data_IF_979801136287
#
_entry.id   IF_979801136287
#
_cell.length_a   1.000
_cell.length_b   1.000
_cell.length_c   1.000
_cell.angle_alpha   90.00
_cell.angle_beta   90.00
_cell.angle_gamma   90.00
#
_symmetry.space_group_name_H-M   'P 1'
#
loop_
_entity.id
_entity.type
_entity.pdbx_description
1 polymer ?
#
# COMPACT_ATOMS: atom_id res chain seq x y z
N UNK A 1 4.57 -21.35 -18.50
CA UNK A 1 3.99 -20.56 -19.78
C UNK A 1 4.57 -19.10 -19.60
N UNK A 2 5.33 -18.44 -20.63
CA UNK A 2 5.87 -17.41 -20.71
C UNK A 2 4.39 -16.25 -20.95
N UNK A 3 4.16 -15.62 -19.93
CA UNK A 3 2.93 -14.61 -20.36
C UNK A 3 3.67 -13.93 -21.63
N UNK A 4 2.72 -13.93 -22.74
CA UNK A 4 2.98 -12.40 -24.21
C UNK A 4 2.16 -11.54 -23.43
N UNK A 5 3.51 -10.45 -22.97
CA UNK A 5 3.17 -9.18 -22.94
C UNK A 5 1.82 -8.69 -24.01
N UNK A 6 0.60 -8.59 -23.37
CA UNK A 6 -0.64 -7.94 -24.17
C UNK A 6 0.23 -6.48 -25.15
N UNK A 7 0.49 -6.44 -26.09
CA UNK A 7 1.21 -5.58 -26.92
C UNK A 7 -0.19 -4.52 -27.26
N UNK A 8 -1.39 -4.95 -26.92
CA UNK A 8 -3.12 -3.88 -27.44
C UNK A 8 -2.77 -2.89 -26.21
N UNK A 9 -2.42 -2.12 -25.72
CA UNK A 9 -2.63 -0.66 -24.66
C UNK A 9 -0.95 -0.08 -24.88
N UNK A 10 -0.45 0.76 -26.16
CA UNK A 10 0.61 1.59 -25.63
C UNK A 10 0.35 3.24 -25.64
N UNK A 11 -0.44 3.44 -25.09
CA UNK A 11 -0.24 4.82 -24.69
C UNK A 11 0.91 5.68 -24.65
N UNK A 12 1.77 4.76 -25.32
CA UNK A 12 3.46 5.21 -24.20
C UNK A 12 4.35 5.04 -25.70
N UNK A 13 3.83 4.83 -26.97
CA UNK A 13 4.73 4.58 -27.55
C UNK A 13 5.40 6.07 -28.99
N UNK A 14 5.12 6.77 -28.69
CA UNK A 14 5.26 7.96 -28.95
C UNK A 14 5.15 9.18 -28.00
N UNK A 15 6.14 9.08 -26.88
CA UNK A 15 6.71 10.05 -26.09
C UNK A 15 7.05 11.36 -26.68
N UNK A 16 6.61 12.55 -26.49
CA UNK A 16 7.13 13.40 -26.70
C UNK A 16 8.28 14.06 -26.28
N UNK A 17 9.61 14.81 -27.02
CA UNK A 17 10.38 15.47 -25.76
C UNK A 17 10.02 15.74 -24.77
N UNK A 18 9.02 16.25 -24.45
CA UNK A 18 8.36 17.31 -23.60
C UNK A 18 8.20 15.92 -22.56
N UNK A 19 7.42 15.21 -22.72
CA UNK A 19 7.44 14.21 -22.11
C UNK A 19 8.45 13.23 -21.51
N UNK A 20 9.65 13.27 -22.06
CA UNK A 20 11.03 12.89 -21.76
C UNK A 20 11.34 13.99 -20.47
N UNK A 21 11.64 15.40 -21.01
CA UNK A 21 12.46 16.19 -20.18
C UNK A 21 11.33 16.06 -18.68
N UNK A 22 9.96 15.86 -18.79
CA UNK A 22 9.15 16.21 -17.63
C UNK A 22 9.55 14.65 -16.90
N UNK A 23 9.18 14.11 -17.19
CA UNK A 23 9.94 12.26 -16.19
C UNK A 23 11.13 12.82 -15.81
N UNK A 24 12.38 13.39 -16.74
CA UNK A 24 13.87 13.16 -16.09
C UNK A 24 13.60 14.21 -15.20
N UNK A 25 13.00 15.52 -15.41
CA UNK A 25 12.92 16.02 -13.88
C UNK A 25 11.99 15.55 -12.67
N UNK A 26 11.11 15.15 -12.97
CA UNK A 26 10.56 14.04 -11.89
C UNK A 26 11.61 13.32 -11.05
N UNK A 27 11.96 12.76 -12.27
CA UNK A 27 13.21 11.79 -11.51
C UNK A 27 14.56 12.29 -10.47
N UNK A 28 14.84 13.68 -10.89
CA UNK A 28 15.58 14.59 -10.06
C UNK A 28 15.01 14.95 -9.07
N UNK A 29 13.50 15.49 -8.97
CA UNK A 29 12.87 15.45 -7.75
C UNK A 29 12.95 14.55 -6.85
N UNK A 30 12.75 13.56 -7.17
CA UNK A 30 12.46 12.06 -6.63
C UNK A 30 14.27 11.89 -5.88
N UNK A 31 14.94 11.97 -6.39
CA UNK A 31 16.35 11.88 -5.82
C UNK A 31 17.14 12.47 -4.60
N UNK A 32 16.36 14.10 -5.16
CA UNK A 32 16.23 15.07 -4.23
C UNK A 32 15.89 15.44 -3.15
N UNK A 33 14.30 15.12 -2.89
CA UNK A 33 13.91 14.52 -2.41
C UNK A 33 13.85 13.56 -1.06
N UNK A 34 14.14 12.14 -1.77
CA UNK A 34 15.17 11.21 -1.01
C UNK A 34 16.13 11.38 0.09
N UNK A 35 17.14 12.21 -1.17
CA UNK A 35 18.38 12.79 -0.54
C UNK A 35 18.30 13.31 1.02
N UNK A 36 17.46 14.46 0.41
CA UNK A 36 16.90 15.63 1.91
C UNK A 36 16.60 14.87 2.97
N UNK A 37 15.26 13.78 2.83
CA UNK A 37 14.40 13.22 3.68
C UNK A 37 15.38 12.18 4.60
N UNK A 38 15.97 11.46 3.81
CA UNK A 38 17.18 10.80 4.82
C UNK A 38 18.04 11.26 5.26
N UNK A 39 18.29 12.37 4.81
CA UNK A 39 19.11 13.09 6.16
C UNK A 39 18.99 13.96 7.23
N UNK A 40 17.34 14.21 6.59
CA UNK A 40 16.68 14.76 8.00
C UNK A 40 16.28 13.56 8.83
N UNK A 41 16.16 12.04 8.42
CA UNK A 41 15.56 11.30 9.13
C UNK A 41 16.67 10.88 10.33
N UNK A 42 17.75 10.95 9.66
CA UNK A 42 19.01 10.63 9.97
C UNK A 42 19.80 11.48 11.29
N UNK A 43 19.51 12.55 10.75
CA UNK A 43 20.13 14.06 11.77
C UNK A 43 18.94 14.29 12.97
N UNK A 44 17.78 13.94 12.79
CA UNK A 44 16.59 14.78 13.42
C UNK A 44 15.21 13.79 14.37
N UNK A 45 15.37 12.59 13.52
CA UNK A 45 14.44 11.52 13.58
C UNK A 45 14.83 10.94 14.95
N UNK A 46 15.92 10.17 15.77
CA UNK A 46 15.94 10.12 17.26
C UNK A 46 15.70 11.64 18.06
N UNK A 47 16.10 12.35 17.59
CA UNK A 47 16.01 14.34 18.39
C UNK A 47 14.27 14.19 18.45
N UNK A 48 13.63 14.10 17.62
CA UNK A 48 12.36 15.18 17.57
C UNK A 48 11.50 13.87 16.74
N UNK A 49 10.57 13.04 17.72
CA UNK A 49 9.63 11.86 17.70
C UNK A 49 8.53 12.75 16.03
N UNK A 50 8.48 14.21 16.11
CA UNK A 50 7.88 14.92 15.49
C UNK A 50 8.49 14.03 13.59
N UNK A 51 9.80 14.19 13.49
CA UNK A 51 10.56 13.93 12.21
C UNK A 51 10.29 12.46 12.01
N UNK A 52 10.35 11.58 13.00
CA UNK A 52 10.38 10.13 12.81
C UNK A 52 9.19 9.41 12.05
N UNK A 53 7.87 10.15 12.38
CA UNK A 53 6.33 9.70 12.40
C UNK A 53 6.01 10.28 10.80
N UNK A 54 6.16 11.93 10.89
CA UNK A 54 5.60 13.01 9.78
C UNK A 54 6.65 12.38 8.48
N UNK A 55 7.98 12.53 8.23
CA UNK A 55 8.81 12.60 7.18
C UNK A 55 8.35 11.39 6.44
N UNK A 56 7.70 10.03 6.34
CA UNK A 56 7.76 9.02 5.64
C UNK A 56 6.33 9.62 5.02
N UNK A 57 5.06 10.09 5.83
CA UNK A 57 4.17 11.16 5.35
C UNK A 57 4.50 11.92 4.27
N UNK A 58 5.54 13.03 4.32
CA UNK A 58 5.89 13.98 3.10
C UNK A 58 6.35 13.35 2.53
N UNK A 59 7.49 12.23 2.40
CA UNK A 59 7.82 11.41 1.07
C UNK A 59 6.68 10.98 0.23
N UNK A 60 5.86 10.21 0.96
CA UNK A 60 4.96 9.44 0.57
C UNK A 60 4.08 10.62 -0.35
N UNK A 61 3.64 12.05 0.24
CA UNK A 61 3.15 12.82 -0.45
C UNK A 61 3.73 13.28 -1.51
N UNK A 62 4.96 13.45 -2.13
CA UNK A 62 5.76 13.53 -2.58
C UNK A 62 5.89 12.67 -3.92
N UNK A 63 5.45 11.57 -3.70
CA UNK A 63 5.85 10.14 -4.20
C UNK A 63 4.97 10.52 -5.07
N UNK A 64 3.43 10.10 -4.99
CA UNK A 64 1.78 10.35 -5.10
C UNK A 64 1.91 11.64 -6.12
N UNK A 65 2.69 12.86 -5.86
CA UNK A 65 2.78 13.97 -6.81
C UNK A 65 3.51 13.65 -7.95
N UNK A 66 4.83 13.03 -7.84
CA UNK A 66 5.05 12.63 -8.68
C UNK A 66 4.67 12.05 -9.67
N UNK A 67 3.43 10.80 -9.36
CA UNK A 67 3.28 9.70 -10.15
C UNK A 67 1.92 10.10 -10.52
N UNK A 68 1.94 11.78 -10.28
CA UNK A 68 0.26 12.63 -11.03
C UNK A 68 -0.69 11.55 -10.25
N UNK A 69 -0.91 10.61 -8.92
CA UNK A 69 -1.89 10.22 -8.56
C UNK A 69 -2.56 11.12 -7.35
N UNK A 70 -4.31 10.77 -8.01
CA UNK A 70 -5.00 11.56 -7.15
C UNK A 70 -5.74 10.92 -6.29
N UNK A 71 -6.30 11.01 -5.22
CA UNK A 71 -6.34 10.19 -4.04
C UNK A 71 -8.01 10.64 -3.80
N UNK A 72 -8.87 10.05 -3.56
CA UNK A 72 -10.43 10.50 -3.81
C UNK A 72 -10.81 9.73 -2.08
N UNK A 73 -10.99 10.05 -1.11
CA UNK A 73 -11.28 9.38 -0.27
C UNK A 73 -12.74 9.38 0.19
N UNK A 74 -13.58 8.17 0.70
CA UNK A 74 -14.96 8.26 1.00
C UNK A 74 -15.44 7.49 2.73
N UNK A 75 -15.87 7.65 3.19
CA UNK A 75 -15.98 7.36 4.60
C UNK A 75 -15.34 8.21 5.33
N UNK A 76 -14.66 7.49 6.93
CA UNK A 76 -14.55 8.71 7.85
C UNK A 76 -12.84 7.54 7.85
N UNK A 77 -11.48 8.13 8.16
CA UNK A 77 -10.71 7.78 8.97
C UNK A 77 -11.00 7.89 10.65
N UNK A 78 -11.00 6.57 10.99
CA UNK A 78 -11.30 6.41 12.91
C UNK A 78 -9.62 7.11 13.35
N UNK A 79 -9.71 8.77 12.97
CA UNK A 79 -8.64 9.66 14.11
C UNK A 79 -8.72 9.56 16.03
N UNK A 80 -10.17 8.92 16.28
CA UNK A 80 -10.00 8.81 17.81
C UNK A 80 -9.25 8.00 18.46
N UNK A 81 -7.91 7.65 18.00
CA UNK A 81 -6.93 6.51 18.74
C UNK A 81 -7.42 5.00 19.04
N UNK A 82 -8.70 4.76 18.52
CA UNK A 82 -8.79 3.53 18.52
C UNK A 82 -8.41 2.78 17.98
N UNK A 83 -8.10 2.74 16.83
CA UNK A 83 -7.60 2.12 15.75
C UNK A 83 -6.16 2.30 15.52
N UNK A 84 -5.81 0.68 15.81
CA UNK A 84 -4.03 0.64 15.70
C UNK A 84 -3.60 0.26 14.70
N UNK A 85 -4.72 -0.91 14.00
CA UNK A 85 -4.49 -1.76 13.18
C UNK A 85 -5.40 -1.48 11.67
N UNK A 86 -4.93 -1.15 10.84
CA UNK A 86 -5.14 -0.99 9.33
C UNK A 86 -5.16 -2.39 8.57
N UNK A 87 -5.92 -2.41 7.83
CA UNK A 87 -5.53 -3.56 6.59
C UNK A 87 -6.64 -3.40 5.25
N UNK A 88 -5.75 -3.72 3.80
CA UNK A 88 -6.57 -3.93 2.96
C UNK A 88 -6.17 -4.66 1.68
N UNK A 89 -6.92 -4.38 0.42
CA UNK A 89 -6.91 -5.74 -0.18
C UNK A 89 -5.32 -4.74 -0.69
N UNK A 90 -4.77 -5.67 -1.80
CA UNK A 90 -3.60 -5.01 -2.44
C UNK A 90 -3.19 -5.89 -3.64
N UNK A 91 -3.24 -4.50 -4.41
CA UNK A 91 -3.06 -4.63 -6.06
C UNK A 91 -0.97 -4.35 -6.55
N UNK A 92 -0.98 -3.72 -5.71
CA UNK A 92 0.69 -2.91 -6.59
C UNK A 92 1.44 -1.98 -5.24
N UNK A 93 3.16 -2.17 -5.77
CA UNK A 93 3.63 -1.42 -4.55
C UNK A 93 3.04 -0.31 -4.18
N UNK A 94 2.45 0.84 -5.23
CA UNK A 94 2.03 1.97 -5.18
C UNK A 94 0.62 2.37 -4.35
N UNK A 95 0.23 1.24 -3.56
CA UNK A 95 -0.42 0.95 -2.70
C UNK A 95 -0.19 1.41 -1.20
N UNK A 96 1.58 1.70 -0.93
CA UNK A 96 2.34 1.89 -0.05
C UNK A 96 2.64 2.98 0.14
N UNK A 97 2.40 3.97 -0.64
CA UNK A 97 3.05 5.31 -0.49
C UNK A 97 1.57 6.18 -0.55
N UNK A 98 0.16 5.80 -1.18
CA UNK A 98 -1.11 6.11 -1.43
C UNK A 98 -1.33 6.02 -0.05
N UNK A 99 -1.63 5.06 0.78
CA UNK A 99 -1.89 5.04 2.45
C UNK A 99 -0.88 5.82 2.95
N UNK A 100 0.03 5.48 2.72
CA UNK A 100 1.41 6.29 3.92
C UNK A 100 1.33 7.73 3.73
N UNK A 101 0.39 8.33 2.83
CA UNK A 101 0.61 9.99 2.29
C UNK A 101 -0.63 10.34 3.39
N UNK A 102 -1.02 9.53 3.60
CA UNK A 102 -2.71 9.89 4.09
C UNK A 102 -2.48 10.30 5.83
N UNK A 103 -1.77 9.45 6.73
CA UNK A 103 -1.65 9.40 7.97
C UNK A 103 -0.16 8.66 8.22
N UNK A 104 0.55 8.88 9.32
CA UNK A 104 1.30 7.93 9.64
C UNK A 104 0.80 6.62 9.88
N UNK A 105 2.12 5.65 9.62
CA UNK A 105 1.62 4.11 9.29
C UNK A 105 2.95 3.45 9.33
N UNK A 106 3.28 2.37 10.09
CA UNK A 106 4.01 1.47 9.91
C UNK A 106 3.37 0.32 9.24
N UNK A 107 4.14 0.32 8.05
CA UNK A 107 3.95 -1.15 7.52
C UNK A 107 4.48 -2.14 7.36
N UNK A 108 3.72 -3.33 7.31
CA UNK A 108 4.32 -4.65 7.91
C UNK A 108 4.49 -5.57 6.41
N UNK A 109 5.99 -5.75 5.64
CA UNK A 109 5.99 -6.06 4.47
C UNK A 109 7.13 -7.74 5.07
N UNK A 110 7.37 -8.29 3.84
CA UNK A 110 8.23 -9.62 3.85
C UNK A 110 9.85 -9.13 4.07
N UNK A 111 10.62 -10.11 4.33
CA UNK A 111 11.91 -9.77 4.65
C UNK A 111 12.88 -9.76 3.30
N UNK A 112 11.93 -10.00 2.19
CA UNK A 112 13.14 -10.02 0.95
C UNK A 112 12.57 -8.36 0.62
N UNK A 113 11.87 -7.71 1.08
CA UNK A 113 12.01 -6.28 0.92
C UNK A 113 13.06 -5.41 1.43
N UNK A 114 13.55 -5.82 2.57
CA UNK A 114 14.44 -5.31 3.33
C UNK A 114 15.79 -5.19 2.83
N UNK A 115 16.17 -6.41 1.72
CA UNK A 115 17.11 -6.53 0.89
C UNK A 115 17.16 -5.65 0.14
N UNK A 116 15.87 -5.02 -1.06
CA UNK A 116 16.27 -3.99 -2.32
C UNK A 116 16.65 -3.07 -1.94
N UNK A 117 17.75 -2.70 -2.68
CA UNK A 117 18.60 -1.46 -3.19
C UNK A 117 17.50 -0.37 -3.15
N UNK A 118 17.73 0.78 -2.11
CA UNK A 118 17.09 2.17 -2.35
C UNK A 118 16.08 1.74 -1.07
N UNK A 119 14.84 0.86 -1.92
CA UNK A 119 13.33 0.47 -1.37
C UNK A 119 14.06 0.03 0.26
N UNK A 120 14.56 -0.58 0.37
CA UNK A 120 14.64 -1.57 1.28
C UNK A 120 15.38 -0.70 2.78
N UNK A 121 16.06 0.42 2.73
CA UNK A 121 16.25 1.53 3.22
C UNK A 121 15.70 2.22 3.11
N UNK A 122 14.68 2.84 2.60
CA UNK A 122 14.17 4.31 2.54
C UNK A 122 12.81 3.39 3.55
N UNK A 123 12.11 1.68 3.24
CA UNK A 123 11.34 1.43 4.26
C UNK A 123 11.71 0.75 5.49
N UNK A 124 12.68 0.66 6.30
CA UNK A 124 13.63 0.61 7.53
C UNK A 124 13.18 2.25 7.90
N UNK A 125 13.47 3.59 7.27
CA UNK A 125 13.87 4.36 7.34
C UNK A 125 12.53 4.85 8.16
N UNK A 126 11.22 4.39 7.28
CA UNK A 126 10.08 4.41 8.01
C UNK A 126 9.21 3.59 8.63
N UNK A 127 9.98 2.90 9.19
CA UNK A 127 9.52 2.08 10.39
C UNK A 127 8.67 0.69 10.38
N UNK A 128 8.98 0.42 8.22
CA UNK A 128 8.04 -0.88 8.42
C UNK A 128 8.64 -1.97 9.29
N UNK A 129 7.93 -2.91 9.91
CA UNK A 129 8.24 -3.90 10.01
C UNK A 129 8.20 -5.15 9.51
N UNK A 130 9.33 -6.02 9.20
CA UNK A 130 9.83 -7.04 8.67
C UNK A 130 9.75 -8.79 9.22
N UNK A 131 9.14 -9.26 8.63
CA UNK A 131 8.55 -10.76 8.65
C UNK A 131 9.03 -11.73 7.71
N UNK A 132 9.34 -12.48 8.20
CA UNK A 132 10.01 -13.73 7.48
C UNK A 132 8.89 -14.80 7.23
N UNK A 133 9.01 -15.29 5.85
CA UNK A 133 8.67 -16.62 5.65
C UNK A 133 8.11 -18.09 6.71
N UNK A 134 9.32 -17.67 7.32
CA UNK A 134 9.83 -19.06 7.74
C UNK A 134 8.76 -19.52 9.32
N UNK A 135 8.01 -20.37 9.47
CA UNK A 135 7.42 -20.73 10.22
C UNK A 135 7.90 -20.69 11.84
N UNK A 136 9.61 -21.18 11.79
CA UNK A 136 10.32 -20.97 12.80
C UNK A 136 10.15 -19.32 13.76
N UNK A 137 9.82 -18.55 12.82
CA UNK A 137 9.94 -16.99 13.19
C UNK A 137 8.72 -16.53 13.61
N UNK A 138 7.78 -17.33 13.38
CA UNK A 138 6.22 -16.64 13.55
C UNK A 138 5.92 -16.22 14.91
N UNK A 139 6.84 -16.54 16.03
CA UNK A 139 6.70 -15.85 17.10
C UNK A 139 7.36 -15.08 17.43
N UNK A 140 8.49 -14.37 16.81
CA UNK A 140 8.87 -13.29 17.09
C UNK A 140 8.00 -12.54 15.69
N UNK A 141 7.38 -12.83 14.70
CA UNK A 141 6.62 -11.87 14.05
C UNK A 141 5.75 -11.24 14.79
N UNK A 142 4.57 -12.53 15.50
CA UNK A 142 3.89 -11.65 15.90
C UNK A 142 4.39 -10.44 17.36
N UNK A 143 5.17 -11.29 17.83
CA UNK A 143 5.67 -10.14 19.05
C UNK A 143 6.08 -8.95 18.52
N UNK A 144 6.46 -8.74 17.40
CA UNK A 144 6.97 -7.52 16.77
C UNK A 144 5.85 -6.42 16.29
N UNK A 145 5.21 -6.89 15.59
CA UNK A 145 3.61 -6.44 15.69
C UNK A 145 2.62 -6.32 16.81
N UNK A 146 2.88 -6.81 17.63
CA UNK A 146 2.26 -7.00 18.88
C UNK A 146 2.75 -5.72 19.89
N UNK A 147 3.95 -5.31 19.68
CA UNK A 147 4.62 -4.42 20.68
C UNK A 147 4.50 -3.15 19.83
N UNK A 148 4.18 -2.84 18.44
CA UNK A 148 3.67 -1.97 17.34
C UNK A 148 2.53 -1.33 17.89
N UNK A 149 1.57 -2.47 17.68
CA UNK A 149 0.34 -2.02 18.50
C UNK A 149 0.07 -1.57 20.18
N UNK A 150 1.04 -1.98 20.91
CA UNK A 150 0.79 -1.56 22.12
C UNK A 150 1.54 -0.58 22.60
N UNK A 151 2.03 -0.09 21.52
CA UNK A 151 3.02 1.20 21.97
C UNK A 151 2.24 2.28 20.67
N UNK A 152 0.95 1.98 20.83
CA UNK A 152 -0.08 3.03 20.10
C UNK A 152 0.70 3.36 18.85
N UNK A 153 1.24 2.62 18.04
CA UNK A 153 1.76 3.01 17.26
C UNK A 153 0.31 2.36 15.94
N UNK A 154 0.19 3.16 14.94
CA UNK A 154 -0.68 2.64 13.55
C UNK A 154 0.20 2.05 12.84
N UNK A 155 -0.71 0.48 12.68
CA UNK A 155 0.03 -0.35 11.67
C UNK A 155 -0.84 -1.14 10.50
N UNK A 156 -0.33 -1.39 10.06
CA UNK A 156 -0.78 -1.29 8.27
C UNK A 156 -0.32 -2.75 7.64
N UNK A 157 -0.84 -3.70 7.84
CA UNK A 157 -0.83 -5.28 6.75
C UNK A 157 -2.03 -5.50 5.78
N UNK A 158 -1.06 -5.68 4.76
CA UNK A 158 -1.98 -6.14 3.31
C UNK A 158 -2.14 -7.73 4.12
N UNK A 159 -3.42 -8.41 4.57
CA UNK A 159 -3.92 -9.55 4.99
C UNK A 159 -3.72 -10.35 3.81
N UNK A 160 -3.54 -10.47 1.98
CA UNK A 160 -3.21 -11.36 0.90
C UNK A 160 -2.21 -11.68 1.25
N UNK A 161 -1.00 -11.13 1.26
CA UNK A 161 0.23 -11.53 1.45
C UNK A 161 1.07 -11.22 0.67
N UNK A 162 0.57 -10.81 -0.74
CA UNK A 162 1.03 -10.56 -2.05
C UNK A 162 -0.02 -9.82 -3.21
N UNK A 163 0.30 -9.01 -3.66
CA UNK A 163 -0.48 -8.46 -5.02
C UNK A 163 -1.40 -9.62 -5.85
N UNK A 164 -2.36 -8.71 -5.88
CA UNK A 164 -3.14 -9.43 -7.19
C UNK A 164 -3.38 -8.91 -8.51
N UNK A 165 -3.88 -9.33 -9.38
CA UNK A 165 -4.03 -8.59 -11.19
C UNK A 165 -5.09 -7.30 -10.70
N UNK A 166 -5.58 -7.37 -9.33
CA UNK A 166 -6.80 -6.50 -9.65
C UNK A 166 -7.91 -6.52 -9.89
N UNK A 167 -8.21 -7.96 -10.62
CA UNK A 167 -9.69 -8.20 -11.00
C UNK A 167 -10.15 -9.08 -9.64
N UNK A 168 -10.03 -9.53 -8.78
CA UNK A 168 -10.15 -9.68 -7.41
C UNK A 168 -9.78 -9.56 -6.17
N UNK A 169 -10.07 -9.54 -4.84
CA UNK A 169 -8.86 -9.82 -3.34
C UNK A 169 -9.22 -11.27 -3.04
N UNK A 170 -7.89 -11.20 -3.36
CA UNK A 170 -7.26 -13.01 -3.12
C UNK A 170 -7.65 -12.90 -1.36
N UNK A 171 -7.52 -14.78 -1.14
CA UNK A 171 -7.88 -15.01 0.01
C UNK A 171 -6.52 -13.91 1.49
N UNK A 172 -7.61 -14.03 2.61
CA UNK A 172 -6.79 -13.21 3.70
C UNK A 172 -5.79 -14.62 4.45
N UNK A 173 -4.77 -14.20 4.95
CA UNK A 173 -4.22 -14.96 5.37
C UNK A 173 -4.36 -15.05 7.22
N UNK A 174 -5.31 -15.71 7.73
CA UNK A 174 -5.26 -15.79 9.40
C UNK A 174 -4.11 -15.55 9.99
N UNK A 175 -2.65 -15.78 9.21
CA UNK A 175 -1.62 -15.54 10.43
C UNK A 175 -1.72 -14.28 10.66
N UNK A 176 -2.06 -13.28 9.96
CA UNK A 176 -1.88 -11.73 9.36
C UNK A 176 -2.50 -11.45 10.52
N UNK A 177 -3.74 -11.75 11.36
CA UNK A 177 -3.98 -11.54 12.08
C UNK A 177 -3.89 -11.93 13.92
N UNK A 178 -2.53 -12.86 14.04
CA UNK A 178 -2.30 -13.05 15.14
C UNK A 178 -1.63 -12.91 16.10
N UNK A 179 -1.13 -11.46 15.77
CA UNK A 179 -0.64 -10.23 16.95
C UNK A 179 -2.18 -9.61 17.54
N UNK A 180 -3.15 -9.68 17.02
CA UNK A 180 -4.50 -9.29 17.32
C UNK A 180 -5.55 -10.24 18.15
N UNK A 181 -4.80 -11.61 18.53
CA UNK A 181 -5.95 -12.48 18.78
C UNK A 181 -5.69 -13.03 20.26
N UNK A 182 -7.04 -12.70 20.52
CA UNK A 182 -7.17 -12.86 22.33
C UNK A 182 -6.98 -11.64 22.73
N UNK A 183 -6.70 -10.10 21.85
CA UNK A 183 -6.00 -9.00 22.67
C UNK A 183 -7.45 -7.84 22.42
N UNK A 184 -7.41 -7.01 22.89
CA UNK A 184 -8.42 -6.04 22.49
C UNK A 184 -8.06 -5.02 21.82
N UNK A 185 -7.90 -5.21 20.38
CA UNK A 185 -7.18 -3.49 19.18
C UNK A 185 -8.66 -3.51 18.48
N UNK A 186 -8.65 -2.60 18.02
CA UNK A 186 -9.47 -2.21 16.91
C UNK A 186 -8.74 -2.37 15.32
N UNK A 187 -9.53 -2.77 14.49
CA UNK A 187 -9.11 -2.88 13.27
C UNK A 187 -9.70 -1.94 12.39
N UNK A 188 -9.47 -0.88 11.55
CA UNK A 188 -10.06 -0.21 10.16
C UNK A 188 -9.55 -1.16 9.06
N UNK A 189 -10.70 -1.35 8.41
CA UNK A 189 -10.18 -1.76 7.02
C UNK A 189 -10.47 -0.77 5.99
N UNK A 190 -9.56 -1.36 5.24
CA UNK A 190 -9.75 0.13 3.98
C UNK A 190 -9.51 -0.94 2.62
N UNK A 191 -10.43 -0.46 1.57
CA UNK A 191 -10.45 -0.40 0.08
C UNK A 191 -9.89 0.21 -0.67
N UNK A 192 -9.19 -0.21 -1.62
CA UNK A 192 -8.03 0.47 -2.36
C UNK A 192 -9.01 0.14 -3.37
N UNK A 193 -9.15 0.90 -4.81
CA UNK A 193 -9.89 0.94 -5.93
C UNK A 193 -9.40 1.78 -6.92
N UNK A 194 -8.19 1.58 -7.95
CA UNK A 194 -7.92 2.09 -9.05
C UNK A 194 -9.11 2.52 -9.85
N UNK A 195 -9.30 3.71 -10.01
CA UNK A 195 -10.70 3.72 -10.77
C UNK A 195 -10.65 4.49 -12.00
N UNK A 196 -9.09 5.05 -12.68
CA UNK A 196 -9.34 6.03 -13.58
C UNK A 196 -7.64 5.93 -13.80
N UNK A 197 -7.15 5.83 -15.47
CA UNK A 197 -5.84 5.90 -15.98
C UNK A 197 -6.28 6.92 -17.08
N UNK A 198 -5.16 8.07 -17.21
CA UNK A 198 -5.14 9.18 -17.86
C UNK A 198 -6.21 9.62 -18.01
N UNK A 199 -7.79 9.89 -17.27
CA UNK A 199 -8.80 10.15 -18.04
C UNK A 199 -9.90 9.10 -18.18
N UNK A 200 -9.22 7.93 -18.57
CA UNK A 200 -9.77 6.29 -19.12
C UNK A 200 -10.31 5.70 -17.74
N UNK A 201 -12.00 5.09 -17.71
CA UNK A 201 -12.06 4.34 -16.46
C UNK A 201 -11.40 2.81 -16.47
N UNK A 202 -10.59 2.40 -15.62
CA UNK A 202 -10.54 1.28 -15.47
C UNK A 202 -11.62 0.39 -15.18
N UNK A 203 -10.97 -0.60 -16.37
CA UNK A 203 -11.86 -2.00 -16.28
C UNK A 203 -10.96 -2.98 -16.49
N UNK A 204 -11.25 -4.97 -16.29
CA UNK A 204 -10.53 -5.57 -16.18
C UNK A 204 -9.90 -5.60 -17.08
N UNK A 205 -9.71 -5.43 -18.36
CA UNK A 205 -7.92 -5.41 -18.86
C UNK A 205 -7.13 -4.53 -18.67
N UNK A 206 -7.42 -2.92 -18.29
CA UNK A 206 -6.62 -2.23 -17.59
C UNK A 206 -6.33 -2.02 -16.73
N UNK A 207 -6.77 -2.57 -15.08
CA UNK A 207 -6.36 -3.11 -14.06
C UNK A 207 -4.95 -3.78 -13.95
N UNK A 208 -4.22 -4.66 -14.55
CA UNK A 208 -3.07 -5.27 -14.88
C UNK A 208 -1.99 -4.42 -15.05
N UNK A 209 -2.31 -3.13 -15.66
CA UNK A 209 -1.39 -2.21 -16.08
C UNK A 209 -0.92 -1.14 -14.74
N UNK A 210 -1.81 -1.06 -13.60
CA UNK A 210 -1.77 -0.26 -12.56
C UNK A 210 -0.97 -1.95 -11.56
N UNK A 211 -1.95 -2.79 -11.58
CA UNK A 211 -1.38 -4.28 -10.65
C UNK A 211 0.21 -4.65 -10.82
N UNK A 212 0.75 -4.83 -9.79
CA UNK A 212 2.23 -5.60 -9.62
C UNK A 212 2.06 -6.76 -9.50
N UNK A 213 2.12 -7.98 -10.28
CA UNK A 213 1.91 -9.54 -9.12
C UNK A 213 2.55 -10.01 -9.97
N UNK A 214 2.73 -11.51 -9.69
CA UNK A 214 3.85 -12.38 -10.50
C UNK A 214 4.69 -12.23 -10.04
N UNK A 215 5.90 -12.69 -11.15
CA UNK A 215 7.05 -12.49 -11.77
C UNK A 215 7.39 -11.32 -12.34
N UNK A 216 6.39 -10.39 -12.04
CA UNK A 216 6.76 -8.80 -13.03
C UNK A 216 7.48 -8.02 -11.99
N UNK A 217 8.92 -7.45 -13.19
CA UNK A 217 9.86 -6.74 -12.89
C UNK A 217 9.56 -5.48 -12.44
N UNK A 218 10.01 -4.79 -10.99
CA UNK A 218 9.40 -3.87 -10.68
C UNK A 218 10.34 -2.37 -11.49
N UNK A 219 11.40 -2.43 -11.73
CA UNK A 219 11.78 -1.41 -12.71
C UNK A 219 11.26 -0.90 -13.99
N UNK A 220 11.06 -2.15 -15.17
CA UNK A 220 10.06 -1.83 -16.19
C UNK A 220 9.04 -1.21 -15.61
N UNK A 221 8.17 -1.86 -14.76
CA UNK A 221 6.87 -1.62 -14.49
C UNK A 221 6.33 0.02 -13.87
N UNK A 222 7.42 0.16 -13.24
CA UNK A 222 7.38 1.68 -12.45
C UNK A 222 7.95 2.61 -13.30
N UNK A 223 8.54 2.20 -14.43
CA UNK A 223 8.70 3.78 -15.33
C UNK A 223 7.62 3.79 -16.63
N UNK A 224 7.19 2.76 -16.70
CA UNK A 224 5.74 2.53 -17.43
C UNK A 224 4.70 3.78 -16.72
N UNK A 225 4.89 2.91 -15.08
CA UNK A 225 3.90 4.19 -14.26
C UNK A 225 4.21 5.53 -14.59
N UNK A 226 5.59 5.69 -13.79
CA UNK A 226 5.83 7.24 -13.83
C UNK A 226 5.45 8.02 -14.92
N UNK A 227 5.25 7.39 -16.35
CA UNK A 227 5.19 8.43 -17.46
C UNK A 227 3.47 8.27 -17.84
N UNK A 228 3.15 7.87 -17.03
CA UNK A 228 1.18 8.19 -16.85
C UNK A 228 1.27 9.69 -16.75
N UNK A 229 0.22 9.97 -16.88
CA UNK A 229 -0.22 11.86 -16.81
C UNK A 229 -1.57 11.70 -15.49
N UNK A 230 -1.65 10.84 -14.97
CA UNK A 230 -3.02 10.39 -13.55
C UNK A 230 -3.39 9.61 -13.93
N UNK A 231 -3.35 9.28 -12.40
CA UNK A 231 -4.28 7.99 -12.05
C UNK A 231 -4.98 8.17 -11.07
N UNK A 232 -6.29 8.37 -10.58
CA UNK A 232 -7.05 8.07 -9.81
C UNK A 232 -7.45 6.62 -8.79
N UNK A 233 -7.34 6.96 -7.86
CA UNK A 233 -7.78 5.66 -6.91
C UNK A 233 -8.60 6.71 -5.57
N UNK A 234 -9.43 5.71 -5.17
CA UNK A 234 -10.32 5.91 -4.16
C UNK A 234 -10.20 5.06 -3.57
N UNK A 235 -10.10 5.66 -2.17
CA UNK A 235 -10.00 4.66 -0.70
C UNK A 235 -11.07 4.77 0.24
N UNK A 236 -11.79 3.65 0.18
CA UNK A 236 -13.23 3.45 1.48
C UNK A 236 -13.07 2.86 2.73
N UNK A 237 -12.67 3.92 3.39
CA UNK A 237 -12.81 3.41 4.52
C UNK A 237 -14.00 3.03 5.35
N UNK A 238 -13.96 2.03 5.66
CA UNK A 238 -14.95 0.88 6.41
C UNK A 238 -15.31 1.20 7.87
N UNK A 239 -16.06 0.70 8.88
CA UNK A 239 -16.58 0.65 9.96
C UNK A 239 -15.26 0.08 10.87
N UNK A 240 -15.05 0.77 11.54
CA UNK A 240 -13.79 -0.28 13.13
C UNK A 240 -14.98 -1.35 13.41
N UNK A 241 -14.05 -2.37 13.83
CA UNK A 241 -13.92 -3.69 13.97
C UNK A 241 -13.51 -4.07 15.23
N UNK A 242 -13.90 -4.21 16.52
CA UNK A 242 -13.25 -4.91 17.84
C UNK A 242 -12.63 -6.09 17.29
N UNK A 243 -11.54 -6.56 17.87
CA UNK A 243 -10.89 -7.81 17.66
C UNK A 243 -11.72 -9.00 18.88
N UNK A 244 -12.23 -8.34 20.18
CA UNK A 244 -13.21 -8.73 21.05
C UNK A 244 -14.42 -9.57 20.37
N UNK A 245 -14.57 -9.16 19.26
CA UNK A 245 -16.27 -9.48 19.18
C UNK A 245 -15.67 -10.88 17.85
N UNK A 246 -14.94 -11.56 18.35
CA UNK A 246 -14.28 -12.71 17.32
C UNK A 246 -14.02 -13.80 18.25
N UNK A 247 -14.21 -15.08 17.89
CA UNK A 247 -13.71 -16.24 18.70
C UNK A 247 -12.30 -16.17 18.70
N UNK A 248 -11.83 -16.50 17.61
CA UNK A 248 -9.98 -16.63 17.13
C UNK A 248 -9.88 -15.64 15.44
N UNK A 249 -8.70 -15.75 15.42
CA UNK A 249 -8.02 -15.03 14.16
C UNK A 249 -8.47 -15.13 13.25
N UNK A 250 -9.09 -16.46 12.75
CA UNK A 250 -10.03 -17.13 11.28
C UNK A 250 -11.16 -16.51 11.17
N UNK A 251 -11.71 -16.09 12.14
CA UNK A 251 -12.86 -15.43 12.35
C UNK A 251 -13.13 -14.19 11.70
N UNK A 252 -12.03 -13.25 12.82
CA UNK A 252 -11.82 -12.16 12.39
C UNK A 252 -11.42 -11.78 10.67
N UNK A 253 -10.09 -12.70 10.21
CA UNK A 253 -9.98 -12.94 8.81
C UNK A 253 -11.20 -13.14 7.75
N UNK A 254 -11.98 -14.18 8.10
CA UNK A 254 -12.87 -14.58 7.19
C UNK A 254 -14.23 -13.15 6.97
N UNK A 255 -14.88 -12.51 8.13
CA UNK A 255 -15.32 -11.19 8.03
C UNK A 255 -14.97 -10.59 7.51
N UNK A 256 -13.48 -9.82 7.56
CA UNK A 256 -13.28 -8.55 7.14
C UNK A 256 -12.50 -8.72 5.09
N UNK A 257 -12.44 -10.14 5.35
CA UNK A 257 -12.14 -10.65 4.27
C UNK A 257 -13.43 -10.24 3.00
N UNK A 258 -14.55 -11.00 3.44
CA UNK A 258 -15.77 -11.36 2.95
C UNK A 258 -16.35 -9.36 3.21
N UNK A 259 -16.00 -8.26 3.53
CA UNK A 259 -16.53 -7.22 3.92
C UNK A 259 -15.74 -7.07 2.94
N UNK A 260 -14.50 -6.68 3.13
CA UNK A 260 -13.30 -6.14 1.91
C UNK A 260 -13.79 -6.72 0.36
N UNK A 261 -13.81 -7.65 0.08
CA UNK A 261 -13.95 -8.62 -1.13
C UNK A 261 -15.80 -7.91 -1.49
N UNK A 262 -16.91 -7.96 -0.56
CA UNK A 262 -18.08 -7.40 -1.39
C UNK A 262 -18.09 -5.91 -1.34
N UNK A 263 -17.46 -4.95 -0.77
CA UNK A 263 -17.45 -3.67 -1.43
C UNK A 263 -16.20 -3.08 -2.59
N UNK A 264 -15.26 -4.18 -2.73
CA UNK A 264 -14.23 -4.39 -3.83
C UNK A 264 -15.04 -4.12 -4.92
N UNK A 265 -15.77 -5.70 -4.85
CA UNK A 265 -16.19 -5.79 -6.21
C UNK A 265 -17.42 -5.04 -6.76
N UNK A 266 -18.36 -4.48 -5.74
CA UNK A 266 -19.40 -3.56 -6.03
C UNK A 266 -18.50 -2.24 -6.56
N UNK A 267 -17.51 -1.87 -6.42
CA UNK A 267 -16.80 -0.18 -6.62
C UNK A 267 -16.17 -0.51 -8.38
N UNK A 268 -15.85 -1.98 -8.33
CA UNK A 268 -15.25 -2.16 -9.58
C UNK A 268 -16.62 -2.32 -10.39
N UNK A 269 -18.05 -2.80 -10.00
CA UNK A 269 -18.88 -3.09 -11.29
C UNK A 269 -19.92 -1.95 -11.26
N UNK A 270 -19.98 -1.09 -10.33
CA UNK A 270 -20.50 0.34 -10.44
C UNK A 270 -20.25 1.05 -11.72
N UNK A 271 -18.68 1.08 -12.31
CA UNK A 271 -17.90 1.92 -12.93
C UNK A 271 -17.94 1.04 -14.17
N UNK A 272 -18.38 -0.35 -14.45
CA UNK A 272 -18.87 -0.83 -15.78
C UNK A 272 -20.16 -0.09 -16.24
N UNK A 273 -20.81 0.23 -15.30
CA UNK A 273 -22.92 0.66 -16.12
C UNK A 273 -23.24 2.38 -15.95
N UNK A 274 -21.83 2.95 -16.08
CA UNK A 274 -21.63 4.06 -16.42
C UNK A 274 -20.50 4.41 -17.66
#
# INVERSE_FOLDING_TARGET
MTVKQNTYFSPINNLSFIDHFIFNLKLIVFVVSSIILIFAVLLFGKLIPFFDKWLPVIFHKILIWLLSIQIELEGEIDTSNNSNLYISNHLSYLDIPILGSTFPLRFVAKSEVEVWPLFGFLAKLGGTIFISRNRSDSLDQKNKVFKSLSSDEKVFIFPEGTTSDGNRVLDFKSSSFSAVEGQNFFIQPIVIVYSDLNGIPINRWLRPVIAWYGDMELKPHLLKLARLRSIKVKLIYLDVVNTKNFFDRKDVSNYLENKIKKVYSSAISEKLAK
#
